data_IF_930570410445
#
_entry.id   IF_930570410445
#
_cell.length_a   1.000
_cell.length_b   1.000
_cell.length_c   1.000
_cell.angle_alpha   90.00
_cell.angle_beta   90.00
_cell.angle_gamma   90.00
#
_symmetry.space_group_name_H-M   'P 1'
#
loop_
_entity.id
_entity.type
_entity.pdbx_description
1 polymer ?
#
# COMPACT_ATOMS: atom_id res chain seq x y z
N UNK A 1 16.06 -8.79 -22.28
CA UNK A 1 14.79 -9.52 -21.27
C UNK A 1 14.34 -8.21 -21.00
N UNK A 2 12.78 -8.23 -20.66
CA UNK A 2 12.20 -7.08 -20.02
C UNK A 2 12.77 -6.57 -18.81
N UNK A 3 13.08 -7.33 -17.66
CA UNK A 3 14.22 -7.26 -16.53
C UNK A 3 15.73 -6.48 -16.90
N UNK A 4 16.04 -7.28 -17.78
CA UNK A 4 17.30 -6.66 -18.21
C UNK A 4 17.67 -5.39 -18.64
N UNK A 5 16.37 -4.80 -19.21
CA UNK A 5 16.44 -3.11 -19.85
C UNK A 5 15.83 -2.31 -19.31
N UNK A 6 14.75 -3.34 -17.77
CA UNK A 6 14.53 -2.17 -16.56
C UNK A 6 15.78 -1.74 -15.97
N UNK A 7 16.94 -3.00 -16.08
CA UNK A 7 17.89 -2.79 -15.09
C UNK A 7 18.54 -1.77 -15.66
N UNK A 8 19.54 -2.15 -16.82
CA UNK A 8 20.08 -0.66 -17.40
C UNK A 8 19.58 0.11 -17.89
N UNK A 9 18.41 0.24 -17.49
CA UNK A 9 18.15 1.70 -17.35
C UNK A 9 18.17 2.59 -16.36
N UNK A 10 17.44 1.76 -14.89
CA UNK A 10 17.60 2.32 -13.58
C UNK A 10 19.01 2.14 -13.06
N UNK A 11 19.97 1.65 -13.61
CA UNK A 11 21.34 1.58 -13.47
C UNK A 11 22.13 2.53 -13.63
N UNK A 12 21.57 3.04 -15.20
CA UNK A 12 22.33 4.29 -15.55
C UNK A 12 21.79 5.69 -15.41
N UNK A 13 20.40 5.71 -15.17
CA UNK A 13 20.28 6.74 -14.24
C UNK A 13 20.39 7.14 -12.79
N UNK A 14 20.64 5.73 -11.99
CA UNK A 14 21.25 5.92 -10.68
C UNK A 14 22.62 6.23 -10.99
N UNK A 15 23.65 5.86 -11.88
CA UNK A 15 24.95 6.05 -11.79
C UNK A 15 25.23 8.05 -12.15
N UNK A 16 23.99 8.45 -13.27
CA UNK A 16 23.67 9.85 -13.85
C UNK A 16 23.75 10.35 -12.42
N UNK A 17 22.76 9.68 -11.39
CA UNK A 17 22.74 10.91 -10.49
C UNK A 17 23.76 10.66 -9.11
N UNK A 18 24.38 9.54 -9.20
CA UNK A 18 25.81 10.16 -8.18
C UNK A 18 26.78 10.77 -8.70
N UNK A 19 27.34 10.41 -9.72
CA UNK A 19 28.38 11.31 -10.81
C UNK A 19 27.99 13.19 -10.72
N UNK A 20 26.82 13.26 -10.73
CA UNK A 20 26.24 14.98 -10.82
C UNK A 20 26.89 15.43 -9.66
N UNK A 21 26.38 14.95 -8.17
CA UNK A 21 27.15 15.42 -7.14
C UNK A 21 28.20 14.60 -6.60
N UNK A 22 28.78 13.69 -7.16
CA UNK A 22 29.67 12.56 -6.77
C UNK A 22 29.06 12.04 -5.08
N UNK A 23 27.96 12.22 -4.75
CA UNK A 23 27.18 11.43 -3.71
C UNK A 23 26.28 10.44 -4.14
N UNK A 24 26.76 8.90 -2.73
CA UNK A 24 26.01 8.26 -3.18
C UNK A 24 24.34 8.30 -2.64
N UNK A 25 23.59 8.33 -3.84
CA UNK A 25 21.91 8.85 -3.69
C UNK A 25 21.39 7.91 -4.70
N UNK A 26 20.29 7.49 -4.11
CA UNK A 26 19.11 6.77 -5.09
C UNK A 26 17.61 7.45 -5.32
N UNK A 27 17.25 8.74 -4.58
CA UNK A 27 16.23 9.09 -4.99
C UNK A 27 16.29 9.79 -6.07
N UNK A 28 15.21 10.60 -6.88
CA UNK A 28 15.30 11.31 -8.11
C UNK A 28 15.14 12.89 -7.20
N UNK A 29 15.70 13.92 -8.04
CA UNK A 29 15.20 15.08 -7.36
C UNK A 29 13.74 15.37 -7.70
N UNK A 30 13.68 16.17 -7.13
CA UNK A 30 11.92 17.03 -6.93
C UNK A 30 12.15 17.94 -7.95
N UNK A 31 12.99 18.85 -8.65
CA UNK A 31 13.05 20.28 -8.85
C UNK A 31 13.43 19.66 -10.55
N UNK A 32 12.54 20.10 -11.43
CA UNK A 32 12.30 20.40 -12.97
C UNK A 32 13.51 20.29 -13.56
N UNK A 33 14.16 21.74 -12.73
CA UNK A 33 15.66 21.92 -13.34
C UNK A 33 16.71 21.28 -13.47
N UNK A 34 16.72 20.21 -12.33
CA UNK A 34 17.56 18.79 -11.77
C UNK A 34 16.88 17.57 -13.01
N UNK A 35 15.69 17.91 -12.75
CA UNK A 35 14.93 16.56 -13.92
C UNK A 35 15.59 16.67 -15.24
N UNK A 36 15.74 18.07 -15.86
CA UNK A 36 15.52 18.20 -16.97
C UNK A 36 17.45 17.67 -17.66
N UNK A 37 18.03 18.27 -16.36
CA UNK A 37 19.36 18.18 -16.54
C UNK A 37 20.26 16.50 -16.38
N UNK A 38 19.44 15.41 -15.65
CA UNK A 38 19.84 14.14 -15.67
C UNK A 38 18.98 13.61 -16.84
N UNK A 39 17.57 13.94 -17.33
CA UNK A 39 16.62 12.91 -18.45
C UNK A 39 17.68 13.66 -19.58
N UNK A 40 18.15 14.85 -19.74
CA UNK A 40 19.22 14.94 -21.25
C UNK A 40 20.39 14.39 -20.94
N UNK A 41 21.10 13.59 -19.81
CA UNK A 41 22.21 12.88 -19.78
C UNK A 41 21.89 11.72 -20.27
N UNK A 42 20.85 10.66 -20.52
CA UNK A 42 20.46 10.09 -20.62
C UNK A 42 19.92 9.72 -22.25
N UNK A 43 20.00 11.02 -22.74
CA UNK A 43 19.74 11.09 -24.47
C UNK A 43 18.07 11.66 -24.33
N UNK A 44 17.40 11.85 -23.31
CA UNK A 44 16.13 12.50 -24.26
C UNK A 44 16.10 14.03 -23.84
N UNK A 45 15.70 14.24 -25.27
CA UNK A 45 15.52 15.94 -25.53
C UNK A 45 14.25 16.21 -25.82
N UNK A 46 13.32 16.26 -26.39
CA UNK A 46 12.01 16.35 -26.96
C UNK A 46 11.36 17.36 -25.55
N UNK A 47 10.78 15.84 -24.64
CA UNK A 47 9.73 16.34 -23.55
C UNK A 47 11.12 15.72 -22.26
N UNK A 48 11.87 16.37 -22.09
CA UNK A 48 12.97 15.40 -21.12
C UNK A 48 12.71 15.04 -19.97
N UNK A 49 11.75 16.08 -18.91
CA UNK A 49 11.12 15.61 -17.98
C UNK A 49 9.90 14.52 -17.77
N UNK A 50 9.00 15.00 -18.66
CA UNK A 50 7.96 13.80 -19.13
C UNK A 50 8.23 12.42 -19.57
N UNK A 51 9.01 12.20 -20.07
CA UNK A 51 9.63 11.23 -20.79
C UNK A 51 10.79 10.38 -19.91
N UNK A 52 11.35 10.67 -18.75
CA UNK A 52 12.36 10.25 -18.00
C UNK A 52 11.34 10.14 -16.68
N UNK A 53 10.24 10.44 -16.67
CA UNK A 53 8.98 10.27 -15.32
C UNK A 53 8.33 8.79 -15.98
N UNK A 54 7.54 8.98 -17.00
CA UNK A 54 7.40 8.34 -17.82
C UNK A 54 7.84 6.88 -17.79
N UNK A 55 9.15 7.06 -18.31
CA UNK A 55 9.87 5.67 -18.74
C UNK A 55 10.03 4.95 -17.27
N UNK A 56 10.64 5.65 -16.39
CA UNK A 56 11.32 5.06 -15.10
C UNK A 56 9.30 4.67 -14.16
N UNK A 57 8.63 5.60 -14.00
CA UNK A 57 7.24 4.85 -13.77
C UNK A 57 7.21 3.25 -14.66
N UNK A 58 7.65 3.72 -15.83
CA UNK A 58 7.15 2.18 -16.56
C UNK A 58 8.15 1.23 -16.21
N UNK A 59 9.43 1.28 -16.23
CA UNK A 59 10.39 0.43 -15.79
C UNK A 59 10.02 -0.24 -14.02
N UNK A 60 9.80 0.83 -13.30
CA UNK A 60 8.89 0.62 -11.77
C UNK A 60 8.12 -0.52 -11.78
N UNK A 61 7.02 0.02 -12.75
CA UNK A 61 5.56 -0.93 -12.84
C UNK A 61 6.20 -2.41 -13.35
N UNK A 62 7.35 -2.53 -14.23
CA UNK A 62 7.41 -3.59 -15.13
C UNK A 62 8.35 -4.52 -13.97
N UNK A 63 9.63 -4.10 -13.23
CA UNK A 63 10.18 -4.63 -11.80
C UNK A 63 9.34 -4.98 -11.15
N UNK A 64 7.87 -4.43 -10.47
CA UNK A 64 7.36 -4.80 -9.35
C UNK A 64 6.39 -6.15 -9.96
N UNK A 65 5.78 -6.02 -11.25
CA UNK A 65 4.80 -7.38 -11.79
C UNK A 65 5.88 -8.56 -11.70
N UNK A 66 7.84 -8.55 -12.17
CA UNK A 66 8.25 -9.57 -12.26
C UNK A 66 8.56 -10.28 -11.13
N UNK A 67 9.04 -9.28 -9.57
CA UNK A 67 8.94 -9.60 -8.64
C UNK A 67 7.24 -10.28 -7.95
N UNK A 68 6.52 -9.38 -7.85
CA UNK A 68 5.59 -10.28 -7.60
C UNK A 68 4.88 -11.43 -8.21
N UNK A 69 5.32 -11.97 -9.43
CA UNK A 69 5.27 -13.30 -10.46
C UNK A 69 6.15 -14.19 -9.88
N UNK A 70 7.53 -13.74 -9.22
CA UNK A 70 8.08 -14.41 -9.27
C UNK A 70 8.49 -14.96 -7.36
N UNK A 71 8.10 -14.10 -6.55
CA UNK A 71 7.46 -14.62 -5.08
C UNK A 71 6.52 -14.44 -4.51
N UNK A 72 5.81 -13.64 -4.87
CA UNK A 72 4.56 -13.33 -4.04
C UNK A 72 3.45 -14.15 -4.75
N UNK A 73 3.04 -14.76 -6.19
CA UNK A 73 2.19 -15.95 -6.38
C UNK A 73 2.51 -16.95 -6.33
N UNK A 74 3.50 -17.63 -6.33
CA UNK A 74 3.81 -18.79 -5.67
C UNK A 74 3.85 -19.15 -4.34
N UNK A 75 3.73 -18.51 -3.18
CA UNK A 75 3.56 -18.09 -1.58
C UNK A 75 2.07 -18.50 -2.21
N UNK A 76 0.94 -17.58 -2.58
CA UNK A 76 -0.69 -18.01 -2.50
C UNK A 76 -0.34 -19.14 -3.18
N UNK A 77 -0.15 -19.60 -4.45
CA UNK A 77 -0.61 -20.80 -4.74
C UNK A 77 -0.60 -22.20 -3.88
N UNK A 78 1.16 -22.02 -3.06
CA UNK A 78 0.93 -22.74 -1.88
C UNK A 78 0.11 -22.66 -0.68
N UNK A 79 -0.28 -21.67 -0.03
CA UNK A 79 -1.49 -21.37 0.51
C UNK A 79 -2.42 -21.49 0.24
N UNK A 80 -2.92 -21.42 -0.92
CA UNK A 80 -4.30 -22.13 -1.66
C UNK A 80 -4.09 -23.44 -1.56
N UNK A 81 -3.20 -24.18 -1.90
CA UNK A 81 -3.07 -25.90 -1.92
C UNK A 81 -3.04 -26.37 -0.39
N UNK A 82 -2.95 -25.67 0.92
CA UNK A 82 -2.87 -26.23 2.16
C UNK A 82 -4.50 -26.32 2.41
N UNK A 83 -5.51 -25.56 1.70
CA UNK A 83 -6.49 -25.56 1.85
C UNK A 83 -7.27 -27.10 1.37
N UNK A 84 -6.48 -27.47 0.36
CA UNK A 84 -6.65 -28.55 -0.55
C UNK A 84 -6.31 -30.09 0.65
N UNK A 85 -5.58 -29.68 1.52
CA UNK A 85 -5.20 -30.94 2.07
C UNK A 85 -3.99 -31.71 1.13
N UNK A 86 -3.26 -31.06 0.73
CA UNK A 86 -1.82 -31.29 -0.03
C UNK A 86 -0.98 -30.44 0.78
N UNK A 87 -0.17 -31.32 1.18
CA UNK A 87 1.21 -31.81 1.87
C UNK A 87 1.91 -30.96 2.77
N UNK A 88 2.77 -31.23 4.14
CA UNK A 88 3.47 -30.82 4.86
C UNK A 88 4.48 -30.11 4.72
N UNK A 89 5.38 -30.23 3.09
CA UNK A 89 6.30 -29.50 2.24
C UNK A 89 5.68 -28.34 1.68
N UNK A 90 4.33 -28.55 1.16
CA UNK A 90 3.85 -27.06 1.02
C UNK A 90 3.87 -26.07 1.64
N UNK A 91 4.13 -26.42 3.22
CA UNK A 91 3.80 -25.34 4.54
C UNK A 91 5.07 -24.60 4.89
N UNK A 92 5.54 -25.31 4.71
CA UNK A 92 7.49 -25.49 5.07
C UNK A 92 7.73 -24.40 4.36
N UNK A 93 7.55 -24.69 3.19
CA UNK A 93 8.08 -23.83 1.58
C UNK A 93 7.67 -22.70 2.24
N UNK A 94 6.36 -22.54 2.59
CA UNK A 94 5.35 -20.95 2.70
C UNK A 94 5.99 -20.25 3.81
N UNK A 95 6.70 -20.94 4.90
CA UNK A 95 6.95 -20.28 6.18
C UNK A 95 8.28 -19.76 5.60
N UNK A 96 9.49 -21.01 5.25
CA UNK A 96 10.86 -19.95 5.02
C UNK A 96 11.03 -18.78 3.82
N UNK A 97 9.40 -18.99 3.07
CA UNK A 97 9.39 -17.61 2.33
C UNK A 97 9.14 -16.58 2.51
N UNK A 98 7.94 -16.56 3.75
CA UNK A 98 7.74 -15.58 4.69
C UNK A 98 8.51 -15.14 5.47
N UNK A 99 9.41 -15.61 6.14
CA UNK A 99 10.70 -15.57 6.76
C UNK A 99 11.46 -14.66 6.13
N UNK A 100 12.06 -15.35 4.94
CA UNK A 100 12.92 -14.43 4.21
C UNK A 100 12.22 -12.88 3.63
N UNK A 101 10.99 -12.69 3.44
CA UNK A 101 10.26 -11.50 3.15
C UNK A 101 10.19 -10.56 5.02
N UNK A 102 10.82 -10.97 5.71
CA UNK A 102 10.51 -10.26 6.90
C UNK A 102 9.43 -10.64 8.21
N UNK A 103 9.05 -11.56 7.42
CA UNK A 103 7.44 -11.99 8.67
C UNK A 103 8.57 -12.78 9.60
N UNK A 104 8.00 -12.18 11.23
CA UNK A 104 8.68 -12.97 12.70
C UNK A 104 7.48 -13.62 12.98
N UNK A 105 5.94 -13.70 12.39
CA UNK A 105 5.23 -15.11 12.41
C UNK A 105 4.63 -15.47 11.35
N UNK A 106 5.27 -16.36 10.71
CA UNK A 106 5.26 -16.96 9.26
C UNK A 106 3.56 -18.01 9.59
N UNK A 107 3.40 -18.51 10.25
CA UNK A 107 2.45 -19.59 10.95
C UNK A 107 1.05 -18.27 11.16
N UNK A 108 1.60 -17.16 11.43
CA UNK A 108 -0.10 -16.19 11.90
C UNK A 108 0.11 -15.88 10.64
N UNK A 109 0.78 -15.33 10.18
CA UNK A 109 0.76 -15.07 8.67
C UNK A 109 0.13 -15.98 7.39
N UNK A 110 0.69 -17.27 7.82
CA UNK A 110 -0.11 -18.03 6.45
C UNK A 110 -1.88 -17.96 7.38
N UNK A 111 -2.23 -18.34 8.55
CA UNK A 111 -3.72 -18.59 8.83
C UNK A 111 -4.13 -16.58 8.50
N UNK A 112 -3.54 -15.65 8.64
CA UNK A 112 -4.46 -14.35 8.16
C UNK A 112 -4.59 -14.53 6.70
N UNK A 113 -3.54 -14.94 5.76
CA UNK A 113 -3.40 -15.43 3.94
C UNK A 113 -4.70 -16.37 3.71
N UNK A 114 -4.99 -17.25 4.80
CA UNK A 114 -6.01 -18.19 4.39
C UNK A 114 -7.58 -17.45 4.83
N UNK A 115 -7.82 -16.76 5.84
CA UNK A 115 -8.86 -16.25 5.95
C UNK A 115 -9.39 -15.52 5.32
N UNK A 116 -8.40 -14.45 4.27
CA UNK A 116 -8.42 -13.29 3.68
C UNK A 116 -8.94 -14.06 2.19
N UNK A 117 -8.21 -14.92 1.41
CA UNK A 117 -8.22 -15.74 0.83
C UNK A 117 -9.71 -16.78 0.34
N UNK A 118 -9.94 -17.59 1.58
CA UNK A 118 -10.67 -18.87 1.46
C UNK A 118 -12.39 -18.72 0.80
N UNK A 119 -13.06 -19.72 0.26
CA UNK A 119 -14.11 -19.89 -0.31
C UNK A 119 -14.21 -19.18 -1.85
N UNK A 120 -15.09 -19.00 -2.21
CA UNK A 120 -15.32 -18.99 -4.02
C UNK A 120 -16.20 -17.10 -4.26
N UNK A 121 -16.48 -16.64 -3.07
CA UNK A 121 -17.01 -15.07 -3.29
C UNK A 121 -16.20 -14.40 -3.53
N UNK A 122 -16.83 -12.99 -4.74
CA UNK A 122 -16.10 -12.14 -5.28
C UNK A 122 -14.89 -11.59 -4.59
N UNK A 123 -15.16 -11.24 -3.15
CA UNK A 123 -14.31 -10.84 -1.97
C UNK A 123 -13.15 -11.55 -2.10
N UNK A 124 -13.14 -12.79 -1.91
CA UNK A 124 -11.85 -13.78 -2.04
C UNK A 124 -11.21 -13.39 -3.19
N UNK A 125 -11.45 -13.77 -4.58
CA UNK A 125 -11.01 -13.61 -5.51
C UNK A 125 -10.65 -12.11 -6.28
N UNK A 126 -11.24 -11.04 -5.63
CA UNK A 126 -10.20 -10.21 -5.35
C UNK A 126 -9.13 -9.76 -4.49
N UNK A 127 -9.53 -10.62 -3.50
CA UNK A 127 -8.06 -10.50 -2.78
C UNK A 127 -7.06 -10.98 -2.67
N UNK A 128 -7.17 -12.32 -3.10
CA UNK A 128 -6.18 -13.37 -4.70
C UNK A 128 -5.23 -12.58 -5.18
N UNK A 129 -5.97 -11.33 -5.68
CA UNK A 129 -5.56 -10.32 -6.90
C UNK A 129 -4.58 -9.66 -6.36
N UNK A 130 -5.24 -9.05 -5.23
CA UNK A 130 -4.21 -8.27 -4.59
C UNK A 130 -3.70 -8.14 -3.64
N UNK A 131 -3.38 -9.43 -2.54
CA UNK A 131 -2.70 -10.13 -1.69
C UNK A 131 -0.89 -10.06 -2.18
N UNK A 132 -0.57 -10.65 -3.28
CA UNK A 132 0.77 -10.54 -4.04
C UNK A 132 1.12 -9.22 -3.81
N UNK A 133 0.99 -8.07 -4.31
CA UNK A 133 1.71 -6.78 -4.31
C UNK A 133 1.44 -6.20 -2.88
N UNK A 134 -0.04 -6.35 -2.20
CA UNK A 134 0.09 -6.25 -0.86
C UNK A 134 1.08 -6.71 0.40
N UNK A 135 1.35 -7.94 0.20
CA UNK A 135 2.74 -8.57 0.82
C UNK A 135 4.42 -7.81 0.87
N UNK A 136 4.26 -7.66 -0.57
CA UNK A 136 5.26 -6.79 -1.40
C UNK A 136 5.66 -5.42 -0.17
N UNK A 137 4.27 -5.17 -0.16
CA UNK A 137 3.92 -3.61 0.59
C UNK A 137 4.10 -3.76 2.10
N UNK A 138 4.22 -4.78 2.29
CA UNK A 138 4.20 -4.89 3.88
C UNK A 138 5.58 -5.41 3.92
N UNK A 139 6.38 -6.40 3.37
CA UNK A 139 7.39 -7.24 4.06
C UNK A 139 8.00 -5.55 3.68
N UNK A 140 8.19 -4.43 2.87
CA UNK A 140 8.81 -3.29 2.67
C UNK A 140 8.63 -2.17 3.80
N UNK A 141 7.73 -2.48 4.94
CA UNK A 141 7.16 -1.99 6.10
C UNK A 141 7.74 -2.05 7.32
N UNK A 142 8.16 -1.48 7.75
CA UNK A 142 8.59 -1.58 9.18
C UNK A 142 8.28 -2.59 10.26
N UNK A 143 6.70 -3.81 10.19
CA UNK A 143 6.16 -4.66 10.66
C UNK A 143 4.98 -5.30 9.91
N UNK A 144 5.79 -6.03 9.27
CA UNK A 144 5.02 -7.22 7.97
C UNK A 144 3.72 -7.43 9.02
N UNK A 145 4.04 -7.97 9.41
CA UNK A 145 3.28 -9.24 10.58
C UNK A 145 1.80 -8.10 11.03
N UNK A 146 2.04 -6.89 11.51
CA UNK A 146 1.17 -5.87 12.12
C UNK A 146 0.60 -5.24 10.87
N UNK A 147 0.95 -5.27 9.47
CA UNK A 147 0.49 -4.81 8.43
C UNK A 147 -0.31 -5.78 7.57
N UNK A 148 -0.28 -7.55 8.04
CA UNK A 148 -1.56 -8.18 7.28
C UNK A 148 -1.93 -8.51 8.37
N UNK A 149 -1.71 -8.10 9.37
CA UNK A 149 -3.00 -8.64 10.63
C UNK A 149 -4.16 -7.26 10.74
N UNK A 150 -3.86 -6.40 10.06
CA UNK A 150 -4.20 -5.04 10.54
C UNK A 150 -4.93 -4.67 8.80
N UNK A 151 -4.86 -5.49 7.71
CA UNK A 151 -5.31 -5.73 6.20
C UNK A 151 -6.38 -6.78 6.22
N UNK A 152 -5.91 -7.79 7.12
CA UNK A 152 -7.24 -8.38 7.44
C UNK A 152 -8.31 -8.00 8.28
N UNK A 153 -7.92 -7.27 9.53
CA UNK A 153 -9.07 -6.91 10.31
C UNK A 153 -9.84 -5.60 9.81
N UNK A 154 -8.84 -4.50 8.66
CA UNK A 154 -10.30 -3.79 7.99
C UNK A 154 -10.73 -4.21 7.06
N UNK A 155 -10.64 -5.45 6.45
CA UNK A 155 -11.22 -5.96 5.10
C UNK A 155 -12.01 -7.06 6.19
N UNK A 156 -12.31 -7.51 7.37
CA UNK A 156 -13.24 -7.97 7.50
C UNK A 156 -14.17 -6.88 7.87
N UNK A 157 -13.88 -5.99 9.02
CA UNK A 157 -14.73 -5.05 8.60
C UNK A 157 -15.58 -4.51 7.72
N UNK A 158 -14.92 -4.22 6.66
CA UNK A 158 -15.60 -3.31 5.54
C UNK A 158 -15.64 -4.66 4.39
N UNK A 159 -16.12 -5.92 4.56
CA UNK A 159 -15.80 -7.12 3.73
C UNK A 159 -17.03 -7.12 3.26
N UNK A 160 -18.50 -6.49 3.68
CA UNK A 160 -19.51 -6.14 2.76
C UNK A 160 -19.83 -4.85 1.68
N UNK A 161 -18.58 -4.24 2.11
CA UNK A 161 -18.55 -3.03 1.00
C UNK A 161 -18.10 -2.88 0.17
N UNK A 162 -18.98 -2.97 -1.42
CA UNK A 162 -18.40 -2.87 -2.46
C UNK A 162 -17.69 -2.37 -3.33
N UNK A 163 -17.53 -0.53 -2.62
CA UNK A 163 -16.53 0.35 -3.06
C UNK A 163 -15.04 -0.34 -2.21
N UNK A 164 -15.02 -0.31 -1.09
CA UNK A 164 -13.79 -1.30 -0.60
C UNK A 164 -13.02 -1.44 -1.42
N UNK A 165 -12.98 -2.66 -1.81
CA UNK A 165 -11.71 -3.62 -2.66
C UNK A 165 -12.02 -3.20 -4.38
N UNK A 166 -12.82 -2.68 -4.65
CA UNK A 166 -12.69 -1.70 -5.80
C UNK A 166 -11.62 -0.22 -5.75
N UNK A 167 -11.58 0.31 -4.54
CA UNK A 167 -10.77 1.50 -4.49
C UNK A 167 -9.72 0.95 -4.29
N UNK A 168 -9.55 -0.57 -3.25
CA UNK A 168 -7.85 -0.78 -3.87
C UNK A 168 -7.33 -1.50 -5.20
N UNK A 169 -8.69 -1.77 -5.49
CA UNK A 169 -8.10 -2.27 -6.79
C UNK A 169 -7.56 -1.17 -7.93
N UNK A 170 -8.45 -0.42 -8.21
CA UNK A 170 -8.25 0.46 -9.08
C UNK A 170 -7.37 1.51 -8.76
N UNK A 171 -6.82 1.90 -7.30
CA UNK A 171 -6.68 3.04 -6.86
C UNK A 171 -4.97 2.42 -5.65
N UNK A 172 -4.28 1.97 -6.74
CA UNK A 172 -2.77 1.77 -6.59
C UNK A 172 -1.82 2.26 -5.59
N UNK A 173 -2.25 3.88 -5.63
CA UNK A 173 -1.82 4.34 -4.00
C UNK A 173 -2.72 4.41 -3.12
N UNK A 174 -3.53 4.09 -3.30
CA UNK A 174 -4.19 4.12 -2.00
C UNK A 174 -4.37 2.75 -1.44
N UNK A 175 -4.23 2.17 -2.02
CA UNK A 175 -3.48 0.25 -1.30
C UNK A 175 -2.40 0.47 -0.78
N UNK A 176 -1.32 0.88 -1.56
CA UNK A 176 0.26 1.28 -0.89
C UNK A 176 0.29 2.09 0.16
N UNK A 177 -0.56 3.40 0.34
CA UNK A 177 -0.41 4.05 1.66
C UNK A 177 -0.95 3.25 2.63
N UNK A 178 -2.52 1.77 2.51
CA UNK A 178 -2.67 1.64 3.44
C UNK A 178 -2.20 0.80 3.89
N UNK A 179 -1.19 -0.14 2.98
CA UNK A 179 -0.22 -1.09 3.45
C UNK A 179 1.04 -0.45 4.31
N UNK A 180 1.13 0.63 4.12
CA UNK A 180 2.54 1.12 4.96
C UNK A 180 2.37 1.84 5.98
N UNK A 181 1.06 2.13 5.89
CA UNK A 181 0.38 3.07 7.27
C UNK A 181 -0.25 2.21 8.16
N UNK A 182 -0.59 0.56 8.27
CA UNK A 182 -0.77 -0.40 8.83
C UNK A 182 0.24 -1.16 9.34
N UNK A 183 1.47 -1.35 8.50
CA UNK A 183 3.17 -1.75 8.77
C UNK A 183 3.48 -0.83 9.92
N UNK A 184 3.39 0.80 10.01
CA UNK A 184 3.81 1.79 10.13
C UNK A 184 3.45 1.82 11.98
N UNK A 185 2.14 1.69 11.83
CA UNK A 185 1.38 2.27 13.19
C UNK A 185 -0.09 1.46 13.37
N UNK A 186 0.44 0.62 14.82
CA UNK A 186 -0.88 0.07 14.92
C UNK A 186 -2.22 1.29 15.56
N UNK A 187 -1.79 2.22 16.39
CA UNK A 187 -2.52 3.15 16.34
C UNK A 187 -3.64 4.11 15.00
N UNK A 188 -2.92 4.07 13.76
CA UNK A 188 -3.74 4.39 12.30
C UNK A 188 -4.20 3.36 12.04
N UNK A 189 -4.08 2.24 12.54
CA UNK A 189 -5.04 0.49 12.11
C UNK A 189 -5.92 0.80 13.20
N UNK A 190 -5.91 0.89 14.04
CA UNK A 190 -6.51 1.13 15.51
C UNK A 190 -7.73 2.25 14.61
N UNK A 191 -7.49 3.56 14.99
CA UNK A 191 -8.33 4.63 13.77
C UNK A 191 -9.34 3.74 12.61
N UNK A 192 -8.98 3.23 12.10
CA UNK A 192 -9.13 2.99 10.76
C UNK A 192 -10.50 1.91 11.15
N UNK A 193 -10.23 0.84 12.25
CA UNK A 193 -11.36 -0.27 12.76
C UNK A 193 -12.03 0.48 13.66
N UNK A 194 -12.34 1.48 13.81
CA UNK A 194 -13.12 2.22 14.36
C UNK A 194 -13.56 3.30 13.44
N UNK A 195 -13.40 3.40 12.09
CA UNK A 195 -13.96 5.05 11.82
C UNK A 195 -13.25 3.71 10.02
N UNK A 196 -14.02 2.98 9.18
CA UNK A 196 -13.35 1.78 8.27
C UNK A 196 -13.57 2.99 6.81
N UNK A 197 -14.35 3.53 6.68
CA UNK A 197 -14.68 4.65 5.52
C UNK A 197 -13.51 5.51 5.31
N UNK A 198 -12.78 5.62 6.59
CA UNK A 198 -11.61 6.56 6.52
C UNK A 198 -10.54 6.36 5.43
N UNK A 199 -10.36 4.72 4.67
CA UNK A 199 -9.73 4.25 3.89
C UNK A 199 -9.81 5.07 2.40
N UNK A 200 -11.36 5.72 2.35
CA UNK A 200 -11.53 6.66 1.26
C UNK A 200 -10.72 7.58 0.90
N UNK A 201 -10.02 8.46 2.26
CA UNK A 201 -8.83 9.83 2.12
C UNK A 201 -7.66 9.31 1.96
N UNK A 202 -7.27 7.92 1.71
CA UNK A 202 -6.12 7.24 1.38
C UNK A 202 -5.73 7.55 -0.33
N UNK A 203 -7.05 8.13 -0.85
CA UNK A 203 -7.47 8.09 -2.81
C UNK A 203 -6.68 9.34 -2.59
N UNK A 204 -7.31 10.34 -1.96
CA UNK A 204 -6.86 11.73 -2.55
C UNK A 204 -5.78 12.56 -1.30
N UNK A 205 -5.03 13.17 -1.97
CA UNK A 205 -3.96 13.56 -0.85
C UNK A 205 -4.30 14.66 -1.12
N UNK A 206 -4.86 15.70 -1.41
CA UNK A 206 -5.68 17.05 -0.81
C UNK A 206 -6.94 16.38 0.45
N UNK A 207 -7.35 15.47 0.36
CA UNK A 207 -8.01 15.05 1.82
C UNK A 207 -6.93 14.41 2.79
N UNK A 208 -5.74 14.11 2.68
CA UNK A 208 -5.00 14.02 3.36
C UNK A 208 -3.70 14.97 4.13
N UNK A 209 -4.23 16.45 3.79
CA UNK A 209 -3.55 17.21 4.01
C UNK A 209 -4.67 17.61 5.21
N UNK A 210 -3.76 18.29 6.31
CA UNK A 210 -4.29 19.19 7.72
C UNK A 210 -4.91 20.10 7.26
N UNK A 211 -5.99 20.13 7.81
CA UNK A 211 -6.87 21.40 7.70
C UNK A 211 -6.87 22.38 8.56
N UNK A 212 -7.43 24.22 8.11
CA UNK A 212 -7.31 24.61 9.37
C UNK A 212 -8.07 24.50 10.56
N UNK A 213 -7.57 25.61 11.62
CA UNK A 213 -8.18 25.19 12.79
C UNK A 213 -9.73 25.62 12.72
N UNK A 214 -10.04 27.30 11.89
CA UNK A 214 -11.48 27.79 11.39
C UNK A 214 -12.23 26.65 10.64
N UNK A 215 -11.63 26.01 9.88
CA UNK A 215 -12.41 24.97 9.42
C UNK A 215 -12.94 23.74 10.01
N UNK A 216 -12.38 23.73 10.73
CA UNK A 216 -12.49 22.68 11.94
C UNK A 216 -13.35 22.92 12.86
N UNK A 217 -13.31 24.22 13.44
CA UNK A 217 -14.16 24.46 14.18
C UNK A 217 -15.53 24.80 13.77
N UNK A 218 -15.79 25.25 12.45
CA UNK A 218 -17.11 25.48 11.56
C UNK A 218 -17.91 24.12 11.89
N UNK A 219 -16.67 23.28 10.76
CA UNK A 219 -17.54 21.71 11.21
C UNK A 219 -17.81 21.18 12.14
N UNK A 220 -17.62 21.12 13.57
CA UNK A 220 -17.41 21.06 14.73
C UNK A 220 -19.09 21.69 15.14
N UNK A 221 -18.56 22.83 15.02
CA UNK A 221 -20.37 23.51 15.48
C UNK A 221 -21.33 22.77 14.84
N UNK A 222 -21.08 22.49 13.34
CA UNK A 222 -22.26 22.25 12.78
C UNK A 222 -23.14 21.17 12.90
N UNK A 223 -21.60 19.81 13.48
CA UNK A 223 -21.81 18.32 14.05
C UNK A 223 -22.40 18.58 15.47
N UNK A 224 -22.73 19.46 15.88
CA UNK A 224 -23.24 19.63 17.19
C UNK A 224 -24.79 20.19 17.03
N UNK A 225 -24.76 20.98 16.31
CA UNK A 225 -26.35 21.50 15.94
C UNK A 225 -26.89 20.82 15.28
N UNK A 226 -26.65 19.42 14.52
CA UNK A 226 -27.08 18.73 13.96
C UNK A 226 -28.05 18.08 14.79
N UNK A 227 -27.75 17.50 16.01
CA UNK A 227 -27.55 16.36 16.86
C UNK A 227 -28.44 17.30 17.84
N UNK A 228 -29.78 16.50 18.36
CA UNK A 228 -30.96 16.87 19.44
C UNK A 228 -30.36 16.62 20.82
N UNK A 229 -29.60 15.23 20.77
CA UNK A 229 -29.07 14.48 22.20
C UNK A 229 -27.28 14.90 22.37
N UNK A 230 -27.44 14.95 23.88
CA UNK A 230 -25.96 15.53 24.39
C UNK A 230 -25.03 14.35 24.24
N UNK A 231 -25.68 13.11 24.13
CA UNK A 231 -24.51 11.98 23.96
C UNK A 231 -24.57 11.91 22.35
N UNK A 232 -25.47 11.93 21.45
CA UNK A 232 -25.28 12.01 20.09
C UNK A 232 -23.96 12.69 19.25
N UNK A 233 -24.08 14.57 19.90
CA UNK A 233 -23.16 15.53 19.91
C UNK A 233 -21.46 15.24 20.25
N UNK A 234 -21.82 14.42 21.22
CA UNK A 234 -20.16 13.92 21.61
C UNK A 234 -19.53 12.67 20.74
N UNK A 235 -20.84 11.68 20.12
CA UNK A 235 -20.63 10.83 19.22
C UNK A 235 -19.79 11.21 18.37
N UNK A 236 -20.64 12.42 17.55
CA UNK A 236 -20.19 12.95 16.25
C UNK A 236 -18.44 13.91 16.48
N UNK A 237 -18.80 14.70 17.72
CA UNK A 237 -16.99 15.04 18.03
C UNK A 237 -16.32 14.35 17.73
N UNK A 238 -16.12 12.75 18.93
CA UNK A 238 -15.18 12.20 18.25
C UNK A 238 -14.71 11.63 17.20
N UNK A 239 -16.19 10.98 16.05
CA UNK A 239 -15.88 11.10 15.55
C UNK A 239 -15.07 12.00 14.33
N UNK A 240 -15.43 12.91 14.46
CA UNK A 240 -14.81 14.06 13.63
C UNK A 240 -13.27 13.97 13.75
N UNK A 241 -12.94 13.87 15.36
CA UNK A 241 -11.37 13.63 16.01
C UNK A 241 -10.77 12.44 15.51
N UNK A 242 -11.28 12.00 15.90
CA UNK A 242 -10.75 10.28 14.84
C UNK A 242 -10.39 10.05 13.76
N UNK A 243 -11.61 10.29 12.57
CA UNK A 243 -10.82 11.01 11.39
C UNK A 243 -9.71 12.19 11.18
N UNK A 244 -9.58 13.39 12.14
CA UNK A 244 -8.50 14.49 11.73
C UNK A 244 -7.48 13.62 12.17
N UNK A 245 -7.59 12.71 13.40
CA UNK A 245 -5.81 12.31 13.87
C UNK A 245 -5.56 11.00 12.86
N UNK A 246 -6.72 10.13 12.09
CA UNK A 246 -5.99 9.82 10.96
C UNK A 246 -5.96 10.02 9.56
N UNK A 247 -5.92 11.62 9.28
CA UNK A 247 -5.44 12.61 8.29
C UNK A 247 -3.49 12.97 8.67
#
# INVERSE_FOLDING_TARGET
>A
SALADAYRFLRTLEHRLQLRRLRRTHTLPEDDAELRVLARSIGLRSEPVRELIDQWKSHQRQVRRLHEKLFYRPLLASVARLEAGEARLSLQAAQERLEALGYSDPAGAIRHLQALTSGVSRRAAIQRTLLPVMLGWFADGPDPDAGLLGFRQVSDALGATPWYLRLLRDESAAAERLAFMMSASRYATDLLLQAPESVRMLADDEELRPRSEASLATEAAALVQRQDEPIAAVAAMRSLRRRELFR
#
